data_IF_933124192392
#
_entry.id   IF_933124192392
#
_cell.length_a   1.000
_cell.length_b   1.000
_cell.length_c   1.000
_cell.angle_alpha   90.00
_cell.angle_beta   90.00
_cell.angle_gamma   90.00
#
_symmetry.space_group_name_H-M   'P 1'
#
loop_
_entity.id
_entity.type
_entity.pdbx_description
1 polymer ?
#
# COMPACT_ATOMS: atom_id res chain seq x y z
N UNK A 1 -14.07 -11.57 0.32
CA UNK A 1 -14.60 -11.81 1.02
C UNK A 1 -14.41 -10.71 2.08
N UNK A 2 -15.31 -9.68 2.19
CA UNK A 2 -14.71 -8.15 2.96
C UNK A 2 -15.10 -8.50 4.09
N UNK A 3 -16.09 -9.09 4.72
CA UNK A 3 -16.07 -9.23 6.07
C UNK A 3 -15.47 -10.76 6.84
N UNK A 4 -14.64 -11.50 5.93
CA UNK A 4 -13.77 -12.63 6.34
C UNK A 4 -12.62 -11.72 7.31
N UNK A 5 -11.86 -12.62 8.70
CA UNK A 5 -11.29 -12.14 9.53
C UNK A 5 -9.62 -11.89 8.30
N UNK A 6 -8.53 -11.07 8.88
CA UNK A 6 -7.45 -11.29 7.94
C UNK A 6 -7.20 -11.96 8.22
N UNK A 7 -6.76 -12.98 9.53
CA UNK A 7 -6.44 -14.03 9.64
C UNK A 7 -7.11 -15.41 8.46
N UNK A 8 -7.84 -15.41 7.87
CA UNK A 8 -8.37 -16.62 7.41
C UNK A 8 -7.50 -16.09 5.72
N UNK A 9 -6.85 -15.17 5.54
CA UNK A 9 -5.39 -14.90 4.69
C UNK A 9 -3.91 -14.84 4.83
N UNK A 10 -3.95 -14.18 6.19
CA UNK A 10 -2.60 -14.31 6.92
C UNK A 10 -2.79 -14.72 7.98
N UNK A 11 -2.65 -16.13 8.25
CA UNK A 11 -3.08 -17.03 9.62
C UNK A 11 -1.64 -16.97 10.51
N UNK A 12 -0.38 -16.14 9.95
CA UNK A 12 0.56 -15.89 11.02
C UNK A 12 0.58 -14.56 11.71
N UNK A 13 -0.55 -13.87 11.32
CA UNK A 13 -0.89 -11.90 11.84
C UNK A 13 -0.46 -11.87 13.08
N UNK A 14 0.30 -11.49 13.97
CA UNK A 14 -0.15 -10.61 15.06
C UNK A 14 -0.09 -9.62 15.11
N UNK A 15 -0.80 -9.23 16.85
CA UNK A 15 -0.43 -7.91 17.06
C UNK A 15 -0.06 -7.60 18.55
N UNK A 16 -0.04 -6.69 19.17
CA UNK A 16 -0.09 -6.35 20.56
C UNK A 16 -1.47 -6.69 21.66
N UNK A 17 -2.37 -6.52 20.47
CA UNK A 17 -3.87 -7.20 21.14
C UNK A 17 -4.36 -8.07 20.08
N UNK A 18 -4.43 -9.27 20.80
CA UNK A 18 -4.75 -10.99 20.20
C UNK A 18 -6.22 -10.87 19.59
N UNK A 19 -7.21 -10.10 20.69
CA UNK A 19 -8.54 -10.10 20.33
C UNK A 19 -8.82 -9.41 19.30
N UNK A 20 -7.85 -8.15 19.22
CA UNK A 20 -8.36 -7.38 17.67
C UNK A 20 -7.44 -8.29 16.56
N UNK A 21 -6.49 -9.17 16.93
CA UNK A 21 -6.14 -9.73 15.88
C UNK A 21 -6.98 -10.78 15.54
N UNK A 22 -7.88 -11.43 15.87
CA UNK A 22 -8.97 -12.35 15.37
C UNK A 22 -10.09 -11.46 15.16
N UNK A 23 -10.79 -10.26 15.63
CA UNK A 23 -11.62 -9.87 15.00
C UNK A 23 -11.24 -8.80 14.05
N UNK A 24 -10.54 -8.34 13.50
CA UNK A 24 -9.89 -7.46 12.02
C UNK A 24 -10.28 -8.05 11.13
N UNK A 25 -11.24 -7.38 10.05
CA UNK A 25 -11.73 -8.03 8.60
C UNK A 25 -11.42 -7.39 7.97
N UNK A 26 -11.03 -7.91 6.37
CA UNK A 26 -10.58 -7.17 5.43
C UNK A 26 -11.04 -6.53 5.14
N UNK A 27 -12.27 -5.88 5.34
CA UNK A 27 -13.10 -4.46 5.01
C UNK A 27 -12.81 -3.38 5.60
N UNK A 28 -12.20 -3.64 7.06
CA UNK A 28 -11.86 -2.68 8.56
C UNK A 28 -10.21 -2.08 7.86
N UNK A 29 -9.62 -2.80 6.99
CA UNK A 29 -8.03 -2.58 6.54
C UNK A 29 -8.49 -1.37 5.26
N UNK A 30 -9.76 -1.99 4.88
CA UNK A 30 -9.88 -0.95 3.37
C UNK A 30 -10.82 0.15 3.64
N UNK A 31 -11.29 0.49 5.49
CA UNK A 31 -12.22 1.60 5.20
C UNK A 31 -11.51 2.02 6.38
N UNK A 32 -9.97 1.86 6.40
CA UNK A 32 -9.36 2.65 7.95
C UNK A 32 -9.79 2.39 9.28
N UNK A 33 -10.84 1.06 9.72
CA UNK A 33 -11.19 1.22 10.78
C UNK A 33 -10.49 -0.29 11.32
N UNK A 34 -9.44 -0.48 11.04
CA UNK A 34 -8.89 -1.47 11.75
C UNK A 34 -8.19 -1.38 13.52
N UNK A 35 -8.28 0.26 13.81
CA UNK A 35 -7.87 0.39 14.85
C UNK A 35 -6.01 0.48 14.80
N UNK A 36 -5.51 -0.10 14.02
CA UNK A 36 -3.94 0.34 13.75
C UNK A 36 -3.63 1.09 13.78
N UNK A 37 -2.86 2.12 13.82
CA UNK A 37 -1.99 2.78 14.13
C UNK A 37 -1.15 3.50 12.86
N UNK A 38 -0.78 4.26 12.40
CA UNK A 38 -0.44 4.84 10.92
C UNK A 38 1.03 4.45 10.53
N UNK A 39 2.04 5.00 11.85
CA UNK A 39 3.21 5.27 11.81
C UNK A 39 4.12 3.87 11.54
N UNK A 40 3.54 2.76 10.89
CA UNK A 40 4.33 1.82 10.55
C UNK A 40 4.89 1.96 9.06
N UNK A 41 6.73 2.47 8.86
CA UNK A 41 6.93 2.81 8.21
C UNK A 41 8.51 2.02 8.07
N UNK A 42 8.76 1.50 6.37
CA UNK A 42 10.35 0.71 6.40
C UNK A 42 11.74 1.88 6.73
N UNK A 43 12.43 1.75 8.59
CA UNK A 43 13.78 2.39 9.12
C UNK A 43 14.79 1.42 8.24
N UNK A 44 14.72 0.89 7.57
CA UNK A 44 16.25 0.86 6.32
C UNK A 44 16.77 -0.55 6.95
N UNK A 45 16.27 -1.20 8.08
CA UNK A 45 16.87 -2.33 8.44
C UNK A 45 15.98 -4.03 8.34
N UNK A 46 16.60 -4.59 8.62
CA UNK A 46 15.98 -5.69 8.54
C UNK A 46 15.26 -6.66 7.36
N UNK A 47 14.39 -7.09 6.76
CA UNK A 47 13.70 -7.83 5.97
C UNK A 47 12.52 -6.18 5.47
N UNK A 48 12.90 -5.83 4.76
CA UNK A 48 12.34 -5.15 3.60
C UNK A 48 11.14 -5.06 2.59
N UNK A 49 10.29 -6.32 2.81
CA UNK A 49 9.66 -6.80 2.22
C UNK A 49 7.89 -6.41 2.77
N UNK A 50 7.39 -6.67 2.24
CA UNK A 50 6.10 -6.56 2.99
C UNK A 50 5.65 -7.70 3.92
N UNK A 51 5.98 -8.65 3.73
CA UNK A 51 6.25 -9.83 4.86
C UNK A 51 7.08 -9.19 6.26
N UNK A 52 8.18 -8.68 6.41
CA UNK A 52 8.45 -7.77 7.03
C UNK A 52 8.45 -7.00 8.06
N UNK A 53 7.63 -6.20 6.98
CA UNK A 53 6.58 -4.99 7.74
C UNK A 53 5.58 -5.22 8.12
N UNK A 54 4.78 -6.33 7.79
CA UNK A 54 3.73 -7.08 8.26
C UNK A 54 4.52 -7.73 10.11
N UNK A 55 5.29 -8.36 9.94
CA UNK A 55 6.08 -9.07 10.96
C UNK A 55 6.36 -7.97 12.36
N UNK A 56 5.97 -6.82 11.79
CA UNK A 56 6.54 -5.24 13.05
C UNK A 56 4.93 -5.34 13.56
N UNK A 57 4.05 -5.54 13.22
CA UNK A 57 2.75 -5.16 13.57
C UNK A 57 2.86 -5.21 15.24
N UNK A 58 2.91 -6.37 16.20
CA UNK A 58 2.89 -6.42 17.19
C UNK A 58 3.50 -5.24 18.34
N UNK A 59 4.50 -4.48 17.75
CA UNK A 59 4.99 -3.48 18.06
C UNK A 59 3.96 -2.17 17.83
N UNK A 60 3.19 -2.44 17.06
CA UNK A 60 2.01 -1.33 16.90
C UNK A 60 0.90 -1.38 18.28
N UNK A 61 0.75 -0.20 18.59
CA UNK A 61 -0.33 0.21 19.81
C UNK A 61 -1.64 -0.06 18.61
N UNK A 62 -2.29 -0.52 19.18
CA UNK A 62 -4.17 -0.01 18.63
C UNK A 62 -4.51 1.30 19.46
N UNK A 63 -5.18 2.20 18.24
CA UNK A 63 -5.66 3.37 18.87
C UNK A 63 -6.99 3.66 18.95
N UNK A 64 -7.80 2.14 18.46
CA UNK A 64 -9.44 2.03 18.74
C UNK A 64 -9.40 0.52 18.69
N UNK A 65 -10.75 -0.08 19.35
CA UNK A 65 -10.97 -0.97 19.08
C UNK A 65 -11.70 -1.72 17.65
N UNK A 66 -11.25 -2.61 16.69
CA UNK A 66 -11.89 -3.06 15.12
C UNK A 66 -13.29 -2.35 15.10
N UNK A 67 -13.48 -1.60 13.81
CA UNK A 67 -14.83 -1.12 13.50
C UNK A 67 -15.34 0.20 14.49
N UNK A 68 -14.49 0.45 15.55
CA UNK A 68 -15.14 1.62 16.59
C UNK A 68 -14.80 3.26 15.82
N UNK A 69 -14.26 3.26 15.17
CA UNK A 69 -13.57 4.65 14.28
C UNK A 69 -12.46 4.49 12.79
N UNK A 70 -12.98 5.09 12.25
CA UNK A 70 -12.40 5.73 11.03
C UNK A 70 -10.61 6.06 11.52
N UNK A 71 -9.40 6.06 11.43
CA UNK A 71 -8.17 6.32 11.26
C UNK A 71 -7.34 6.02 10.32
N UNK A 72 -6.85 6.61 9.57
CA UNK A 72 -6.24 6.83 8.22
C UNK A 72 -4.87 5.91 8.94
N UNK A 73 -4.79 4.33 8.14
CA UNK A 73 -3.78 3.73 8.98
C UNK A 73 -2.83 2.70 7.29
N UNK A 74 -1.44 3.47 7.01
CA UNK A 74 -0.73 2.95 6.25
C UNK A 74 -0.49 1.44 6.78
N UNK A 75 -0.31 1.11 7.85
CA UNK A 75 -0.21 -0.77 8.09
C UNK A 75 -1.21 -1.02 7.93
N UNK A 76 -2.70 -0.92 7.97
CA UNK A 76 -3.85 -1.34 7.39
C UNK A 76 -3.77 -1.75 5.98
N UNK A 77 -3.29 -0.65 5.54
CA UNK A 77 -3.05 -1.05 3.43
C UNK A 77 -2.11 -2.04 3.69
N UNK A 78 -0.84 -2.24 3.79
CA UNK A 78 0.35 -2.70 4.11
C UNK A 78 0.24 -3.66 3.99
N UNK A 79 -0.91 -4.53 5.39
CA UNK A 79 -1.67 -5.91 5.31
C UNK A 79 -2.75 -6.03 4.62
N UNK A 80 -3.52 -5.22 4.29
CA UNK A 80 -4.12 -5.71 3.06
C UNK A 80 -3.56 -5.59 1.82
N UNK A 81 -2.12 -5.40 1.01
CA UNK A 81 -1.10 -5.56 0.10
C UNK A 81 -0.68 -7.09 0.45
N UNK A 82 -0.69 -7.68 2.04
CA UNK A 82 -0.05 -8.76 2.14
C UNK A 82 -1.48 -9.83 2.14
N UNK A 83 -2.39 -9.13 1.83
CA UNK A 83 -3.39 -10.47 1.58
C UNK A 83 -3.62 -10.45 0.26
N UNK A 84 -3.00 -9.88 -0.95
CA UNK A 84 -2.86 -9.73 -2.24
C UNK A 84 -1.89 -10.79 -2.47
N UNK A 85 -0.70 -10.33 -2.26
CA UNK A 85 0.56 -11.55 -1.88
C UNK A 85 0.16 -12.82 -1.36
N UNK A 86 -0.61 -13.08 -0.20
CA UNK A 86 -1.11 -14.49 0.11
C UNK A 86 -2.14 -15.06 -1.03
N UNK A 87 -3.22 -14.38 -1.30
CA UNK A 87 -4.25 -14.83 -2.63
C UNK A 87 -3.50 -15.19 -3.91
N UNK A 88 -2.67 -13.95 -4.25
CA UNK A 88 -2.16 -14.52 -5.56
C UNK A 88 -0.85 -15.20 -5.94
N UNK A 89 -0.07 -15.27 -4.57
CA UNK A 89 1.13 -16.25 -4.44
C UNK A 89 2.32 -15.18 -5.29
N UNK A 90 1.69 -13.99 -5.86
CA UNK A 90 2.81 -12.90 -6.59
C UNK A 90 3.10 -11.75 -5.26
N UNK A 91 4.72 -11.26 -5.70
CA UNK A 91 5.16 -10.18 -4.81
C UNK A 91 3.68 -9.24 -5.20
N UNK A 92 3.53 -8.16 -4.21
CA UNK A 92 2.20 -7.27 -4.55
C UNK A 92 2.49 -6.09 -5.76
N UNK A 93 4.00 -6.01 -5.99
CA UNK A 93 3.90 -4.72 -7.13
C UNK A 93 3.35 -5.40 -8.36
N UNK A 94 3.83 -7.15 -8.49
CA UNK A 94 3.40 -7.76 -9.78
C UNK A 94 1.58 -7.73 -9.99
N UNK A 95 1.65 -8.58 -8.64
CA UNK A 95 -0.02 -8.72 -8.70
C UNK A 95 -0.67 -7.36 -9.14
N UNK A 96 -0.52 -6.09 -8.89
CA UNK A 96 -0.65 -5.08 -8.98
C UNK A 96 -0.43 -4.40 -10.70
N UNK A 97 0.78 -5.22 -11.20
CA UNK A 97 1.32 -4.88 -12.57
C UNK A 97 -0.23 -5.75 -13.11
N UNK A 98 -0.33 -6.93 -12.53
CA UNK A 98 -1.04 -7.91 -13.54
C UNK A 98 -2.51 -7.60 -13.71
N UNK A 99 -3.00 -7.38 -12.31
CA UNK A 99 -4.08 -7.46 -12.15
C UNK A 99 -4.75 -5.98 -12.56
N UNK A 100 -4.62 -4.94 -12.34
CA UNK A 100 -4.58 -3.61 -12.75
C UNK A 100 -4.08 -2.62 -13.19
N UNK A 101 -2.96 -2.87 -13.41
CA UNK A 101 -2.19 -1.54 -13.82
C UNK A 101 -1.92 -1.91 -15.59
N UNK A 102 -1.67 -3.04 -16.05
CA UNK A 102 -1.26 -3.21 -17.59
C UNK A 102 -3.11 -3.30 -18.26
N UNK A 103 -4.20 -4.50 -17.31
CA UNK A 103 -5.09 -4.54 -18.06
C UNK A 103 -5.52 -3.19 -18.34
N UNK A 104 -5.55 -2.19 -17.58
CA UNK A 104 -6.37 -0.73 -17.51
C UNK A 104 -5.15 0.44 -18.70
N UNK A 105 -4.18 0.00 -18.83
CA UNK A 105 -3.28 0.61 -19.68
C UNK A 105 -2.53 1.16 -19.14
N UNK A 106 -1.98 1.26 -17.78
CA UNK A 106 -1.04 2.33 -16.90
C UNK A 106 0.63 2.34 -17.33
N UNK A 107 0.79 2.36 -18.24
CA UNK A 107 1.69 2.20 -18.31
C UNK A 107 3.45 3.31 -18.02
N UNK A 108 2.93 4.07 -17.79
CA UNK A 108 3.87 4.54 -16.87
C UNK A 108 3.72 4.79 -15.36
N UNK A 109 3.09 3.59 -14.87
CA UNK A 109 2.88 3.60 -13.33
C UNK A 109 3.51 2.49 -12.80
N UNK A 110 4.19 2.95 -11.69
CA UNK A 110 5.11 1.90 -11.67
C UNK A 110 5.82 1.89 -10.12
N UNK A 111 6.21 0.83 -9.49
CA UNK A 111 6.90 0.75 -8.18
C UNK A 111 8.28 1.11 -8.04
N UNK A 112 8.62 0.73 -9.00
CA UNK A 112 10.38 0.74 -8.88
C UNK A 112 11.04 1.49 -9.02
N UNK A 113 12.23 1.37 -8.39
CA UNK A 113 12.82 3.52 -8.30
C UNK A 113 13.91 2.92 -9.73
N UNK A 114 14.55 1.77 -9.88
CA UNK A 114 15.16 1.61 -11.68
C UNK A 114 14.26 2.07 -12.59
N UNK A 115 12.93 1.70 -12.63
CA UNK A 115 11.74 1.98 -13.43
C UNK A 115 11.68 3.46 -13.45
N UNK A 116 11.84 4.06 -12.32
CA UNK A 116 11.06 5.58 -12.57
C UNK A 116 12.29 6.57 -13.21
N UNK A 117 13.82 5.86 -13.01
CA UNK A 117 15.08 6.53 -13.59
C UNK A 117 15.21 6.69 -15.22
N UNK A 118 14.56 5.43 -15.56
CA UNK A 118 14.63 5.31 -17.01
C UNK A 118 13.44 6.19 -17.75
N UNK A 119 12.52 6.46 -17.31
CA UNK A 119 11.65 7.31 -17.51
C UNK A 119 11.73 8.56 -17.45
N UNK A 120 10.79 9.49 -17.83
CA UNK A 120 10.75 11.28 -17.29
C UNK A 120 10.03 11.61 -16.52
N UNK A 121 10.90 11.37 -15.00
CA UNK A 121 10.18 11.76 -13.68
C UNK A 121 10.67 13.23 -13.31
N UNK A 122 9.75 13.85 -12.41
CA UNK A 122 10.09 15.26 -11.65
C UNK A 122 10.73 14.76 -10.29
N UNK A 123 11.49 15.98 -10.17
CA UNK A 123 12.23 15.84 -8.74
C UNK A 123 11.44 16.80 -7.30
N UNK A 124 11.51 15.90 -6.41
CA UNK A 124 10.77 16.39 -5.50
C UNK A 124 11.46 17.73 -4.83
N UNK A 125 11.04 18.65 -4.41
CA UNK A 125 11.66 19.68 -3.36
C UNK A 125 10.79 20.01 -2.39
N UNK A 126 12.10 20.22 -1.14
CA UNK A 126 11.33 20.41 0.07
C UNK A 126 11.38 21.92 0.26
N UNK A 127 10.29 22.71 0.90
CA UNK A 127 11.12 24.08 1.60
C UNK A 127 11.84 24.25 2.88
N UNK A 128 13.13 24.48 2.63
CA UNK A 128 14.07 24.67 3.88
C UNK A 128 13.79 25.58 5.08
N UNK A 129 13.88 25.73 6.03
CA UNK A 129 14.56 26.96 7.17
C UNK A 129 15.00 28.77 6.70
N UNK A 130 15.46 27.94 5.84
CA UNK A 130 15.51 29.14 5.00
C UNK A 130 14.69 30.10 4.06
N UNK A 131 13.42 29.20 3.86
CA UNK A 131 12.02 29.82 2.96
C UNK A 131 12.81 29.51 1.61
N UNK A 132 13.60 28.31 1.27
CA UNK A 132 14.27 28.64 -0.06
C UNK A 132 13.48 26.82 -0.33
N UNK A 133 13.61 26.40 -1.78
CA UNK A 133 13.02 24.66 -2.58
C UNK A 133 14.74 24.39 -2.30
N UNK A 134 15.21 23.30 -1.91
CA UNK A 134 15.85 22.11 -2.06
C UNK A 134 15.62 20.80 -2.51
N UNK A 135 16.62 20.45 -3.41
CA UNK A 135 15.96 19.17 -3.94
C UNK A 135 15.86 18.00 -2.53
N UNK A 136 14.75 17.14 -2.37
CA UNK A 136 13.97 16.43 -1.24
C UNK A 136 15.01 15.28 -1.56
N UNK A 137 15.42 14.92 -0.50
CA UNK A 137 16.25 13.71 -0.57
C UNK A 137 15.56 12.51 -0.21
N UNK A 138 15.14 11.17 -0.75
CA UNK A 138 14.61 10.59 -0.95
C UNK A 138 14.27 9.55 0.09
N UNK A 139 12.68 9.42 0.22
CA UNK A 139 12.49 8.88 2.03
C UNK A 139 13.44 7.41 1.80
N UNK A 140 13.90 6.97 3.06
CA UNK A 140 14.40 5.52 3.55
C UNK A 140 13.65 4.51 2.91
N UNK A 141 12.20 4.76 2.87
CA UNK A 141 10.98 3.77 2.35
C UNK A 141 10.92 3.81 0.94
N UNK A 142 11.65 4.57 0.15
CA UNK A 142 11.71 4.88 -1.35
C UNK A 142 13.24 4.84 -1.76
N UNK A 143 14.08 3.43 -1.57
CA UNK A 143 15.33 2.68 -2.16
C UNK A 143 14.70 1.70 -3.21
N UNK A 144 15.87 1.23 -3.86
CA UNK A 144 15.84 -0.09 -4.46
C UNK A 144 15.83 -1.57 -3.44
N UNK A 145 14.72 -2.13 -3.70
CA UNK A 145 14.57 -3.02 -2.68
C UNK A 145 13.83 -2.89 -1.83
N UNK A 146 13.36 -1.78 -1.27
CA UNK A 146 12.63 -1.11 0.22
C UNK A 146 10.86 -1.42 -0.57
N UNK A 147 10.17 -2.21 -0.16
CA UNK A 147 8.75 -2.75 -0.35
C UNK A 147 7.79 -2.64 0.21
N UNK A 148 8.11 -3.27 1.58
CA UNK A 148 6.77 -2.98 2.60
C UNK A 148 6.08 -1.72 2.57
N UNK A 149 6.01 -1.04 2.16
CA UNK A 149 5.63 0.51 2.07
C UNK A 149 4.55 0.42 0.50
N UNK A 150 4.89 0.00 -0.42
CA UNK A 150 4.63 0.03 -1.47
C UNK A 150 2.79 0.35 -1.72
N UNK A 151 1.99 -0.99 -0.82
CA UNK A 151 0.16 -0.86 -0.81
C UNK A 151 0.33 0.79 -0.11
N UNK A 152 1.02 1.29 0.91
CA UNK A 152 0.73 2.44 1.63
C UNK A 152 0.76 3.86 0.65
N UNK A 153 1.63 3.80 -0.60
CA UNK A 153 2.48 4.77 -0.73
C UNK A 153 4.02 4.98 -1.72
N UNK A 154 4.05 3.55 -2.12
CA UNK A 154 5.24 3.25 -3.07
C UNK A 154 4.87 3.79 -4.57
N UNK A 155 3.60 4.11 -5.02
CA UNK A 155 3.45 3.90 -6.52
C UNK A 155 3.70 5.64 -7.00
N UNK A 156 4.59 5.32 -7.95
CA UNK A 156 5.22 6.29 -9.01
C UNK A 156 4.16 6.40 -10.35
N UNK A 157 3.58 7.34 -10.62
CA UNK A 157 2.70 7.69 -12.02
C UNK A 157 3.16 8.80 -13.23
N UNK A 158 2.23 8.95 -14.10
CA UNK A 158 2.34 9.76 -14.67
C UNK A 158 0.82 10.72 -15.02
N UNK A 159 0.73 12.15 -15.25
CA UNK A 159 -0.94 12.60 -15.12
C UNK A 159 -1.19 11.80 -16.75
N UNK A 160 -0.67 11.58 -17.87
CA UNK A 160 -1.31 10.71 -18.54
C UNK A 160 -1.96 9.41 -18.37
N UNK A 161 -1.49 8.81 -16.66
CA UNK A 161 -2.17 7.56 -16.70
C UNK A 161 -3.26 7.71 -15.52
N UNK A 162 -3.06 9.03 -14.73
CA UNK A 162 -3.71 9.38 -14.02
C UNK A 162 -5.18 9.56 -14.45
N UNK A 163 -5.21 10.19 -15.89
CA UNK A 163 -6.39 10.43 -16.56
C UNK A 163 -7.20 9.01 -17.46
N UNK A 164 -6.06 8.54 -17.66
CA UNK A 164 -6.42 7.02 -17.77
C UNK A 164 -7.33 6.78 -16.74
N UNK A 165 -6.88 5.97 -15.63
CA UNK A 165 -7.48 5.65 -14.68
C UNK A 165 -9.02 6.65 -14.18
N UNK A 166 -8.70 7.86 -14.10
CA UNK A 166 -10.15 8.49 -14.13
C UNK A 166 -11.21 8.31 -14.72
N UNK A 167 -10.45 7.94 -15.97
CA UNK A 167 -11.59 7.42 -17.20
C UNK A 167 -12.37 6.09 -17.13
N UNK A 168 -11.49 5.22 -16.02
CA UNK A 168 -11.68 3.79 -15.93
C UNK A 168 -12.82 4.08 -14.71
N UNK A 169 -12.68 4.75 -13.88
CA UNK A 169 -13.10 4.90 -12.59
C UNK A 169 -15.19 5.55 -12.98
N UNK A 170 -14.73 6.18 -13.95
CA UNK A 170 -16.08 6.98 -14.93
C UNK A 170 -16.56 6.26 -15.63
N UNK A 171 -16.68 4.55 -15.99
CA UNK A 171 -16.99 3.74 -16.96
C UNK A 171 -16.73 3.95 -18.39
N UNK A 172 -15.72 5.12 -18.48
CA UNK A 172 -15.29 5.49 -20.05
C UNK A 172 -14.45 4.52 -20.51
N UNK A 173 -13.94 3.77 -19.88
CA UNK A 173 -12.53 2.93 -20.20
C UNK A 173 -13.03 1.33 -20.52
N UNK A 174 -11.80 0.76 -20.59
CA UNK A 174 -12.07 -1.11 -20.90
C UNK A 174 -11.90 -1.58 -19.62
N UNK A 175 -13.03 -2.48 -19.36
CA UNK A 175 -13.41 -2.91 -18.30
C UNK A 175 -12.42 -4.07 -17.51
N UNK A 176 -11.59 -3.35 -16.42
CA UNK A 176 -10.97 -4.77 -15.70
C UNK A 176 -12.04 -5.27 -14.80
N UNK A 177 -12.68 -5.14 -14.23
CA UNK A 177 -13.53 -5.55 -13.17
C UNK A 177 -15.22 -6.30 -14.09
N UNK A 178 -15.57 -7.46 -13.54
CA UNK A 178 -17.00 -7.64 -13.87
C UNK A 178 -17.83 -6.58 -14.10
N UNK A 179 -18.76 -6.92 -14.30
CA UNK A 179 -19.90 -5.29 -14.43
C UNK A 179 -20.84 -5.92 -13.22
N UNK A 180 -20.71 -6.88 -12.48
CA UNK A 180 -21.54 -7.09 -11.40
C UNK A 180 -20.56 -7.95 -10.28
N UNK A 181 -20.55 -7.31 -9.38
CA UNK A 181 -19.73 -7.75 -8.47
C UNK A 181 -20.62 -7.72 -7.00
#
# INVERSE_FOLDING_TARGET
DLDAPVRRYVPELKLADEQAAAQITVLNLLNHTAGLDWNLIDDGKGDRSLAGLVAKLPELPLIAPPGARASYSQAGYNLAGRIIEKVTGLPFEQAMASLVLEPVGLWDTVYGLAEVMVRKFAVGYNRGDDGELHPARPWGAFKEGARGDNPGGGLASSVSDLLRWARFHLGDGEGVLPAEA
#
